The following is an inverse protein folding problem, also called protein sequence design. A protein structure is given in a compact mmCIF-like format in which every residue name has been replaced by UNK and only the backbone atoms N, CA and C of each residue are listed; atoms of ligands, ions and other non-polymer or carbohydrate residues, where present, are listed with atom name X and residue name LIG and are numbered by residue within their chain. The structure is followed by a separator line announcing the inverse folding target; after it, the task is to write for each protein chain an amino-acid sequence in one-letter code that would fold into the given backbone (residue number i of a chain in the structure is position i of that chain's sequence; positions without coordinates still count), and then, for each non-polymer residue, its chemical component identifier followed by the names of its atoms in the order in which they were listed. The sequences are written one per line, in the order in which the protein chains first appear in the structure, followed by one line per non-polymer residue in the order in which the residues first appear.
data_IF_687615518721
#
_entry.id   IF_687615518721
#
_cell.length_a   1.000
_cell.length_b   1.000
_cell.length_c   1.000
_cell.angle_alpha   90.00
_cell.angle_beta   90.00
_cell.angle_gamma   90.00
#
_symmetry.space_group_name_H-M   'P 1'
#
loop_
_entity.id
_entity.type
_entity.pdbx_description
1 polymer ?
#
# COMPACT_ATOMS: atom_id res chain seq x y z
N UNK A 1 -7.92 -20.87 20.27
CA UNK A 1 -6.62 -20.81 19.50
C UNK A 1 -5.38 -21.13 20.10
N UNK A 2 -4.30 -21.64 19.79
CA UNK A 2 -3.08 -21.31 20.45
C UNK A 2 -2.32 -20.21 19.64
N UNK A 3 -2.10 -18.96 20.49
CA UNK A 3 -1.77 -17.67 20.33
C UNK A 3 -0.42 -17.72 19.21
N UNK A 4 0.75 -19.00 20.07
CA UNK A 4 1.71 -19.42 18.60
C UNK A 4 1.52 -19.63 17.68
N UNK A 5 0.09 -20.42 17.60
CA UNK A 5 -0.43 -20.97 16.22
C UNK A 5 -0.98 -20.33 14.92
N UNK A 6 -1.67 -19.25 16.30
CA UNK A 6 -1.64 -18.08 14.95
C UNK A 6 -0.72 -17.16 14.22
N UNK A 7 0.00 -16.98 15.23
CA UNK A 7 0.93 -16.09 14.92
C UNK A 7 2.06 -16.79 13.72
N UNK A 8 1.88 -18.05 13.80
CA UNK A 8 2.97 -18.94 12.63
C UNK A 8 1.86 -18.74 11.99
N UNK A 9 0.24 -19.10 11.22
CA UNK A 9 -0.21 -19.14 10.51
C UNK A 9 -0.46 -17.84 9.48
N UNK A 10 -0.53 -16.74 10.70
CA UNK A 10 -0.13 -15.30 9.86
C UNK A 10 0.93 -14.86 9.12
N UNK A 11 2.31 -15.24 9.90
CA UNK A 11 3.44 -15.12 9.11
C UNK A 11 3.24 -15.76 7.78
N UNK A 12 2.96 -17.16 7.72
CA UNK A 12 2.71 -18.10 6.85
C UNK A 12 1.79 -17.29 5.60
N UNK A 13 0.60 -16.53 5.82
CA UNK A 13 -0.28 -15.62 4.75
C UNK A 13 0.44 -14.85 4.50
N UNK A 14 1.24 -14.02 5.15
CA UNK A 14 2.07 -12.95 5.11
C UNK A 14 2.97 -12.99 3.87
N UNK A 15 4.00 -14.46 4.14
CA UNK A 15 4.82 -14.81 2.69
C UNK A 15 3.62 -15.43 1.71
N UNK A 16 2.41 -15.79 1.67
CA UNK A 16 1.56 -16.33 0.57
C UNK A 16 1.46 -15.08 -0.78
N UNK A 17 1.24 -13.96 0.46
CA UNK A 17 0.75 -12.89 0.30
C UNK A 17 1.50 -11.92 -0.38
N UNK A 18 3.16 -12.32 0.06
CA UNK A 18 4.13 -11.45 -0.98
C UNK A 18 4.40 -12.43 -2.00
N UNK A 19 4.37 -13.43 -2.18
CA UNK A 19 4.53 -13.88 -2.93
C UNK A 19 3.81 -13.85 -4.23
N UNK A 20 2.03 -13.88 -3.83
CA UNK A 20 1.24 -12.89 -5.24
C UNK A 20 2.02 -11.98 -5.29
N UNK A 21 2.09 -10.50 -4.21
CA UNK A 21 2.30 -9.53 -4.65
C UNK A 21 3.40 -9.42 -6.09
N UNK A 22 4.53 -10.60 -5.63
CA UNK A 22 5.37 -10.98 -6.80
C UNK A 22 5.04 -10.79 -8.03
N UNK A 23 4.17 -12.20 -8.30
CA UNK A 23 3.42 -12.65 -9.38
C UNK A 23 2.31 -11.24 -9.81
N UNK A 24 1.64 -10.52 -9.27
CA UNK A 24 0.77 -9.36 -9.96
C UNK A 24 1.78 -8.47 -10.40
N UNK A 25 2.74 -8.09 -9.68
CA UNK A 25 3.83 -7.05 -9.74
C UNK A 25 4.67 -7.81 -11.55
N UNK A 26 5.21 -9.05 -12.11
CA UNK A 26 5.44 -9.30 -12.72
C UNK A 26 4.27 -9.59 -14.05
N UNK A 27 3.30 -9.64 -13.64
CA UNK A 27 2.07 -9.49 -14.59
C UNK A 27 1.94 -8.14 -15.48
N UNK A 28 1.97 -7.37 -14.44
CA UNK A 28 1.80 -5.72 -13.88
C UNK A 28 2.37 -5.54 -15.10
N UNK A 29 3.62 -5.61 -15.20
CA UNK A 29 4.83 -5.06 -16.21
C UNK A 29 4.57 -5.45 -17.59
N UNK A 30 4.47 -6.82 -17.23
CA UNK A 30 4.58 -7.44 -18.78
C UNK A 30 3.69 -7.11 -19.61
N UNK A 31 2.32 -6.64 -18.50
CA UNK A 31 1.22 -6.71 -20.13
C UNK A 31 0.92 -4.92 -19.80
N UNK A 32 1.39 -3.70 -19.31
CA UNK A 32 1.32 -2.48 -19.24
C UNK A 32 1.01 -1.53 -19.83
N UNK A 33 1.33 -2.07 -21.19
CA UNK A 33 1.03 -1.55 -22.61
C UNK A 33 0.00 -1.80 -23.00
N UNK A 34 -0.94 -2.84 -22.60
CA UNK A 34 -2.32 -3.77 -23.07
C UNK A 34 -3.21 -3.12 -22.12
N UNK A 35 -2.86 -3.58 -20.56
CA UNK A 35 -3.60 -2.65 -19.63
C UNK A 35 -3.86 -1.36 -20.06
N UNK A 36 -3.06 -0.29 -20.20
CA UNK A 36 -3.25 1.42 -20.46
C UNK A 36 -4.22 1.40 -21.16
N UNK A 37 -4.34 0.58 -22.77
CA UNK A 37 -5.21 0.87 -23.04
C UNK A 37 -6.63 0.24 -23.35
N UNK A 38 -6.80 -0.57 -22.11
CA UNK A 38 -8.04 -0.79 -21.38
C UNK A 38 -9.11 -0.10 -20.19
N UNK A 39 -9.15 1.40 -20.52
CA UNK A 39 -9.24 1.88 -19.08
C UNK A 39 -10.26 1.19 -17.80
N UNK A 40 -10.87 -0.22 -17.74
CA UNK A 40 -11.96 -0.97 -17.16
C UNK A 40 -10.93 -1.36 -16.62
N UNK A 41 -9.58 -2.69 -17.35
CA UNK A 41 -9.05 -3.56 -17.09
C UNK A 41 -7.52 -2.88 -15.94
N UNK A 42 -7.08 -1.41 -16.53
CA UNK A 42 -6.56 -0.47 -15.57
C UNK A 42 -6.66 -0.76 -14.02
N UNK A 43 -8.44 -0.01 -14.44
CA UNK A 43 -8.95 0.29 -12.67
C UNK A 43 -8.63 -1.18 -12.08
N UNK A 44 -9.10 -2.08 -12.33
CA UNK A 44 -9.05 -3.40 -11.74
C UNK A 44 -8.01 -4.01 -11.29
N UNK A 45 -6.90 -3.62 -12.45
CA UNK A 45 -5.10 -3.69 -12.29
C UNK A 45 -4.70 -3.15 -10.94
N UNK A 46 -5.15 -1.70 -11.00
CA UNK A 46 -4.62 -0.92 -10.54
C UNK A 46 -5.36 -1.79 -8.21
N UNK A 47 -7.09 -1.52 -8.84
CA UNK A 47 -7.57 -1.89 -7.75
C UNK A 47 -6.85 -3.35 -6.91
N UNK A 48 -6.60 -4.08 -7.78
CA UNK A 48 -6.21 -5.13 -7.04
C UNK A 48 -4.48 -5.07 -6.51
N UNK A 49 -3.44 -4.43 -7.14
CA UNK A 49 -2.35 -4.16 -6.57
C UNK A 49 -2.55 -3.44 -5.11
N UNK A 50 -3.79 -2.46 -5.11
CA UNK A 50 -3.99 -1.76 -4.09
C UNK A 50 -4.33 -2.81 -2.74
N UNK A 51 -5.27 -3.74 -3.09
CA UNK A 51 -5.97 -4.32 -2.12
C UNK A 51 -4.54 -5.57 -1.46
N UNK A 52 -3.96 -5.94 -2.96
CA UNK A 52 -2.23 -6.43 -2.17
C UNK A 52 -1.76 -5.48 -1.21
N UNK A 53 -1.10 -4.40 -1.31
CA UNK A 53 -0.62 -3.82 -0.97
C UNK A 53 -0.69 -3.56 0.79
N UNK A 54 -2.50 -3.33 0.75
CA UNK A 54 -2.96 -2.80 1.51
C UNK A 54 -2.86 -4.21 2.57
N UNK A 55 -3.47 -5.53 1.91
CA UNK A 55 -3.48 -6.43 3.00
C UNK A 55 -2.15 -7.00 3.53
N UNK A 56 -1.12 -6.86 2.71
CA UNK A 56 0.53 -7.36 3.45
C UNK A 56 0.57 -6.13 4.37
N UNK A 57 0.26 -4.99 4.55
CA UNK A 57 0.41 -4.01 5.47
C UNK A 57 -0.12 -4.47 6.71
N UNK A 58 -1.89 -4.70 6.52
CA UNK A 58 -2.68 -5.28 7.56
C UNK A 58 -2.28 -6.54 8.39
N UNK A 59 -1.64 -8.03 7.31
CA UNK A 59 -1.17 -8.79 7.82
C UNK A 59 0.26 -8.61 8.38
N UNK A 60 1.53 -7.77 7.98
CA UNK A 60 2.50 -7.56 8.56
C UNK A 60 2.52 -7.04 9.50
N UNK A 61 1.51 -5.76 10.13
CA UNK A 61 1.15 -5.17 11.38
C UNK A 61 0.65 -6.10 12.40
N UNK A 62 -0.25 -6.49 12.12
CA UNK A 62 -1.18 -7.70 12.85
C UNK A 62 0.11 -8.91 13.35
N UNK A 63 0.95 -9.48 12.75
CA UNK A 63 1.94 -10.39 13.02
C UNK A 63 2.38 -9.59 14.13
N UNK A 64 3.19 -8.53 13.53
CA UNK A 64 4.01 -7.26 14.54
C UNK A 64 3.61 -7.44 15.79
N UNK A 65 2.15 -7.06 15.66
CA UNK A 65 1.47 -6.47 17.24
C UNK A 65 1.55 -8.37 17.67
N UNK A 66 1.17 -9.74 16.99
CA UNK A 66 1.03 -10.48 18.13
C UNK A 66 2.52 -10.96 18.53
N UNK A 67 3.45 -10.79 18.03
CA UNK A 67 5.15 -10.95 18.33
C UNK A 67 5.68 -9.85 19.10
N UNK A 68 5.09 -8.71 19.42
CA UNK A 68 5.25 -8.08 20.40
C UNK A 68 4.04 -8.28 21.80
N UNK A 69 3.22 -8.53 21.78
CA UNK A 69 2.10 -9.49 22.32
C UNK A 69 3.06 -10.49 23.45
N UNK A 70 3.75 -11.05 22.50
CA UNK A 70 3.91 -13.12 22.66
C UNK A 70 5.37 -12.21 23.81
N UNK A 71 5.57 -11.37 24.22
CA UNK A 71 7.34 -11.09 24.79
C UNK A 71 8.42 -11.82 23.90
N UNK A 72 8.07 -11.71 22.69
CA UNK A 72 9.13 -12.22 21.84
C UNK A 72 10.54 -11.75 21.70
N UNK A 73 10.38 -10.64 21.94
CA UNK A 73 11.57 -9.46 22.22
C UNK A 73 11.71 -9.23 24.04
N UNK A 74 12.35 -10.41 24.01
CA UNK A 74 12.42 -9.97 25.64
C UNK A 74 13.21 -8.58 25.87
N UNK A 75 12.03 -7.47 27.11
CA UNK A 75 12.25 -6.72 27.45
C UNK A 75 13.26 -5.43 26.89
N UNK A 76 12.68 -5.54 25.48
CA UNK A 76 12.83 -4.18 24.29
C UNK A 76 11.64 -3.41 24.39
N UNK A 77 12.07 -2.12 25.61
CA UNK A 77 11.47 -1.28 26.03
C UNK A 77 10.78 -0.04 24.31
N UNK A 78 11.67 -0.53 23.41
CA UNK A 78 11.15 -0.02 21.52
C UNK A 78 10.19 -0.73 21.16
N UNK A 79 10.19 -2.00 21.36
CA UNK A 79 8.81 -2.43 20.75
C UNK A 79 7.63 -1.57 21.13
N UNK A 80 7.47 -1.66 22.15
CA UNK A 80 5.92 -1.20 23.05
C UNK A 80 5.74 0.00 22.65
N UNK A 81 7.02 1.07 22.26
CA UNK A 81 6.96 2.78 22.12
C UNK A 81 6.10 2.19 20.75
N UNK A 82 5.87 1.18 19.92
CA UNK A 82 5.16 1.73 18.34
C UNK A 82 3.60 1.30 18.83
N UNK A 83 3.17 0.42 19.59
CA UNK A 83 2.02 -0.16 20.34
C UNK A 83 1.69 1.11 21.43
N UNK A 84 1.75 1.79 22.09
CA UNK A 84 1.98 3.24 22.99
C UNK A 84 1.61 4.71 21.86
N UNK A 85 2.35 4.63 20.77
CA UNK A 85 2.11 6.03 19.86
C UNK A 85 1.84 5.21 18.45
N UNK A 86 0.58 4.90 17.92
CA UNK A 86 0.19 4.54 16.86
C UNK A 86 0.04 5.35 15.97
N UNK A 87 -0.31 6.23 16.01
CA UNK A 87 -0.63 7.56 15.25
C UNK A 87 0.51 8.23 14.37
N UNK A 88 1.48 8.48 15.37
CA UNK A 88 2.92 8.67 14.90
C UNK A 88 3.93 7.93 13.86
N UNK A 89 3.65 6.33 14.38
CA UNK A 89 4.20 5.41 13.39
C UNK A 89 3.27 5.78 12.02
N UNK A 90 2.04 5.56 12.20
CA UNK A 90 1.26 5.37 10.93
C UNK A 90 1.53 6.80 10.12
N UNK A 91 1.77 7.78 10.35
CA UNK A 91 1.78 8.88 9.87
C UNK A 91 3.39 8.69 9.15
N UNK A 92 4.64 8.22 9.84
CA UNK A 92 6.24 8.37 9.52
C UNK A 92 5.94 6.82 8.23
N UNK A 93 5.55 6.20 8.80
CA UNK A 93 5.29 5.20 8.01
C UNK A 93 4.95 5.02 6.46
N UNK A 94 3.23 5.73 6.53
CA UNK A 94 2.70 6.22 5.43
C UNK A 94 3.51 7.30 4.73
N UNK A 95 4.22 8.21 5.10
CA UNK A 95 4.72 9.48 4.10
C UNK A 95 6.18 8.42 3.86
N UNK A 96 6.90 7.48 4.51
CA UNK A 96 7.66 6.61 3.82
C UNK A 96 7.67 6.14 2.49
N UNK A 97 6.06 4.86 2.53
CA UNK A 97 5.61 3.91 1.83
C UNK A 97 4.84 5.42 0.63
N UNK A 98 4.31 6.01 0.79
CA UNK A 98 4.20 6.87 -0.83
C UNK A 98 5.76 7.57 -1.47
N UNK A 99 6.51 7.66 -0.10
CA UNK A 99 8.37 8.19 -1.17
C UNK A 99 8.32 7.23 -1.81
N UNK A 100 8.14 6.22 -0.95
CA UNK A 100 8.91 4.66 -2.03
C UNK A 100 8.18 4.54 -3.23
N UNK A 101 7.11 4.65 -3.55
CA UNK A 101 5.88 4.60 -4.48
C UNK A 101 6.10 5.34 -5.48
N UNK A 102 6.30 6.49 -4.97
CA UNK A 102 7.06 7.75 -6.17
C UNK A 102 8.23 7.46 -6.85
N UNK A 103 9.01 6.80 -5.92
CA UNK A 103 10.88 6.53 -6.62
C UNK A 103 10.81 5.54 -7.07
N UNK A 104 10.24 4.37 -7.10
CA UNK A 104 9.65 3.49 -8.06
C UNK A 104 9.20 3.55 -8.77
N UNK A 105 7.88 4.68 -9.24
CA UNK A 105 7.46 4.84 -10.31
C UNK A 105 8.58 5.88 -11.39
N UNK A 106 9.38 6.46 -10.76
CA UNK A 106 10.29 7.39 -11.53
C UNK A 106 11.10 6.70 -12.44
N UNK A 107 12.28 5.65 -11.46
CA UNK A 107 12.99 5.07 -11.50
C UNK A 107 12.31 4.08 -12.81
N UNK A 108 11.28 3.35 -13.06
CA UNK A 108 10.42 2.70 -13.88
C UNK A 108 10.28 3.46 -15.39
N UNK A 109 9.53 4.73 -15.10
CA UNK A 109 9.99 5.16 -16.56
C UNK A 109 10.60 5.66 -17.02
N UNK A 110 11.70 6.30 -16.34
CA UNK A 110 13.05 7.20 -16.89
C UNK A 110 13.82 6.38 -16.88
N UNK A 111 14.46 5.19 -16.29
CA UNK A 111 15.34 4.15 -16.08
C UNK A 111 16.34 4.48 -15.21
N UNK A 112 16.64 5.69 -14.73
CA UNK A 112 17.22 6.30 -14.02
C UNK A 112 16.78 7.22 -12.86
N UNK A 113 16.60 7.08 -11.55
CA UNK A 113 16.51 8.71 -10.98
C UNK A 113 16.63 9.82 -11.10
N UNK A 114 15.58 9.88 -12.44
CA UNK A 114 15.72 12.09 -12.87
C UNK A 114 15.64 12.46 -12.23
N UNK A 115 15.88 13.33 -11.11
CA UNK A 115 15.45 14.39 -9.84
C UNK A 115 15.02 15.64 -10.64
N UNK A 116 14.74 15.86 -12.15
CA UNK A 116 14.59 16.78 -13.16
C UNK A 116 13.29 16.49 -12.82
N UNK A 117 12.69 15.02 -13.32
CA UNK A 117 10.96 14.71 -13.82
C UNK A 117 10.42 14.47 -12.44
N UNK A 118 11.51 14.07 -11.44
CA UNK A 118 10.64 14.11 -9.85
C UNK A 118 9.43 15.04 -9.44
N UNK A 119 9.70 16.60 -9.84
CA UNK A 119 8.84 17.40 -8.87
C UNK A 119 7.31 17.21 -9.84
N UNK A 120 7.46 16.92 -11.28
CA UNK A 120 6.10 16.89 -12.07
C UNK A 120 5.56 15.84 -11.61
N UNK A 121 6.00 14.69 -11.46
CA UNK A 121 5.60 13.39 -11.51
C UNK A 121 4.57 13.28 -9.67
N UNK A 122 5.44 13.94 -8.86
CA UNK A 122 5.32 14.24 -7.99
C UNK A 122 3.81 15.34 -7.34
N UNK A 123 3.99 16.37 -8.49
CA UNK A 123 2.42 17.22 -8.54
C UNK A 123 1.58 16.68 -9.28
N UNK A 124 1.57 15.61 -10.31
CA UNK A 124 0.54 14.70 -11.00
C UNK A 124 0.14 13.71 -10.23
N UNK A 125 0.97 13.09 -9.30
CA UNK A 125 0.36 12.25 -8.66
C UNK A 125 0.30 12.60 -7.27
N UNK A 126 0.70 13.63 -7.04
CA UNK A 126 0.09 14.15 -5.71
C UNK A 126 -1.37 13.62 -5.08
N UNK A 127 -2.45 14.24 -5.81
CA UNK A 127 -4.18 13.50 -5.78
C UNK A 127 -4.57 12.24 -5.11
N UNK A 128 -3.55 11.76 -6.32
CA UNK A 128 -3.86 10.33 -5.75
C UNK A 128 -2.73 10.05 -4.60
N UNK A 129 -1.70 10.12 -4.47
CA UNK A 129 -1.05 9.76 -3.06
C UNK A 129 -1.57 10.13 -2.12
N UNK A 130 -2.28 10.75 -1.87
CA UNK A 130 -2.99 11.49 -0.68
C UNK A 130 -4.04 10.67 -0.36
N UNK A 131 -4.77 10.37 -1.16
CA UNK A 131 -5.90 9.44 -1.32
C UNK A 131 -5.50 7.81 -0.87
N UNK A 132 -4.48 7.69 -1.35
CA UNK A 132 -3.77 6.09 -1.09
C UNK A 132 -3.14 6.53 0.22
N UNK A 133 -2.45 7.49 0.37
CA UNK A 133 -1.58 7.86 1.74
C UNK A 133 -2.91 7.64 2.54
N UNK A 134 -3.93 8.19 3.09
CA UNK A 134 -5.09 8.53 4.01
C UNK A 134 -5.27 6.69 3.84
N UNK A 135 -5.29 6.42 3.15
CA UNK A 135 -6.26 4.68 3.30
C UNK A 135 -5.29 3.81 4.16
N UNK A 136 -3.41 4.09 3.52
CA UNK A 136 -3.13 3.39 4.74
C UNK A 136 -2.42 3.87 5.51
N UNK A 137 -2.52 5.38 5.74
CA UNK A 137 -2.76 5.69 7.54
C UNK A 137 -3.91 5.39 8.32
N UNK A 138 -4.64 5.28 7.60
CA UNK A 138 -6.49 4.81 8.11
C UNK A 138 -5.78 3.00 8.75
N UNK A 139 -5.06 2.09 7.60
CA UNK A 139 -5.31 0.85 7.82
C UNK A 139 -3.84 0.25 9.00
N UNK A 140 -2.68 1.11 8.79
CA UNK A 140 -1.78 1.63 10.19
C UNK A 140 -2.09 1.90 11.14
N UNK A 141 -2.88 2.66 11.48
CA UNK A 141 -3.77 3.57 12.75
C UNK A 141 -4.12 2.58 13.36
N UNK A 142 -5.23 1.87 12.61
CA UNK A 142 -6.50 0.99 12.97
C UNK A 142 -5.74 -0.15 13.69
N UNK A 143 -4.79 -0.88 12.47
CA UNK A 143 -3.90 -2.20 12.75
C UNK A 143 -3.44 -1.76 14.22
N UNK A 144 -2.39 -1.16 13.94
CA UNK A 144 -1.89 -1.04 15.47
C UNK A 144 -2.78 -0.70 16.84
N UNK A 145 -3.46 0.04 17.19
CA UNK A 145 -4.61 0.50 18.19
C UNK A 145 -5.26 -0.58 18.08
N UNK A 146 -5.31 -1.77 17.37
CA UNK A 146 -6.24 -2.96 17.43
C UNK A 146 -7.49 -2.76 17.41
N UNK A 147 -7.90 -1.82 16.99
CA UNK A 147 -9.15 -1.77 16.30
C UNK A 147 -10.36 -1.55 15.12
N UNK A 148 -9.11 -2.66 14.26
CA UNK A 148 -9.69 -2.70 13.03
C UNK A 148 -10.82 -3.56 13.27
N UNK A 149 -12.17 -3.32 12.51
CA UNK A 149 -13.23 -3.77 12.08
C UNK A 149 -13.73 -4.13 10.95
N UNK A 150 -14.40 -5.45 10.60
CA UNK A 150 -14.85 -5.77 8.67
C UNK A 150 -15.57 -4.34 8.37
N UNK A 151 -16.26 -3.77 8.85
CA UNK A 151 -16.70 -2.25 8.56
C UNK A 151 -15.56 -0.73 7.89
N UNK A 152 -14.53 -0.84 9.24
CA UNK A 152 -13.15 -0.40 8.74
C UNK A 152 -12.51 -0.78 7.31
N UNK A 153 -12.03 -2.47 7.49
CA UNK A 153 -11.72 -3.07 6.44
C UNK A 153 -12.50 -2.49 4.78
N UNK A 154 -14.18 -2.89 4.79
CA UNK A 154 -14.34 -2.16 3.57
C UNK A 154 -14.09 -1.02 3.31
N UNK A 155 -14.51 0.18 4.31
CA UNK A 155 -14.38 1.38 3.97
C UNK A 155 -12.50 1.88 3.22
N UNK A 156 -12.17 1.21 4.15
CA UNK A 156 -10.41 0.99 3.28
C UNK A 156 -10.33 0.81 1.85
N UNK A 157 -10.70 -0.59 1.62
CA UNK A 157 -10.82 -0.93 0.43
C UNK A 157 -11.88 -0.07 -0.70
N UNK A 158 -12.93 0.83 0.18
CA UNK A 158 -13.53 1.86 -0.85
C UNK A 158 -12.00 2.84 -1.41
N UNK A 159 -11.75 3.18 -0.08
CA UNK A 159 -11.13 4.76 -0.77
C UNK A 159 -9.76 4.41 -1.37
N UNK A 160 -9.42 2.98 -1.41
CA UNK A 160 -8.67 2.66 -2.46
C UNK A 160 -9.27 2.65 -4.07
N UNK A 161 -10.45 2.09 -3.97
CA UNK A 161 -11.01 1.96 -5.02
C UNK A 161 -11.32 2.99 -5.88
N UNK A 162 -11.81 3.87 -4.77
CA UNK A 162 -11.82 5.45 -5.05
C UNK A 162 -10.60 6.22 -5.70
N UNK A 163 -9.22 5.72 -5.12
CA UNK A 163 -8.05 5.95 -6.00
C UNK A 163 -8.00 5.06 -7.35
N UNK A 164 -7.91 4.43 -7.16
CA UNK A 164 -8.12 3.74 -9.10
C UNK A 164 -8.16 4.34 -9.74
N UNK A 165 -10.14 4.64 -9.85
CA UNK A 165 -11.06 5.25 -10.34
C UNK A 165 -10.18 6.83 -10.52
N UNK A 166 -9.96 7.28 -9.57
CA UNK A 166 -9.49 8.69 -9.75
C UNK A 166 -7.56 8.64 -10.71
N UNK A 167 -6.99 7.42 -10.56
CA UNK A 167 -5.62 7.32 -11.17
C UNK A 167 -6.09 7.15 -12.91
N UNK A 168 -6.86 5.95 -13.21
CA UNK A 168 -7.09 5.86 -14.15
C UNK A 168 -8.26 6.98 -15.15
N UNK A 169 -8.71 7.61 -14.26
CA UNK A 169 -9.33 8.97 -14.95
C UNK A 169 -8.25 10.33 -15.39
N UNK A 170 -7.44 10.35 -14.27
CA UNK A 170 -5.93 11.16 -14.71
C UNK A 170 -5.74 10.78 -15.72
N UNK A 171 -4.99 9.25 -15.50
CA UNK A 171 -3.68 8.88 -16.87
C UNK A 171 -5.05 9.60 -18.31
N UNK A 172 -6.41 9.09 -18.25
CA UNK A 172 -6.86 9.23 -19.60
C UNK A 172 -6.70 11.20 -19.68
N UNK A 173 -7.42 11.73 -19.12
CA UNK A 173 -7.69 13.03 -19.10
C UNK A 173 -6.15 13.54 -19.93
N UNK A 174 -4.80 13.18 -19.09
CA UNK A 174 -3.81 13.48 -19.52
C UNK A 174 -3.33 12.99 -21.25
N UNK A 175 -3.75 12.06 -21.51
CA UNK A 175 -3.66 11.28 -22.97
C UNK A 175 -4.87 12.19 -23.65
N UNK A 176 -5.69 12.92 -23.41
CA UNK A 176 -6.59 13.61 -23.76
C UNK A 176 -6.00 15.13 -24.35
N UNK A 177 -5.58 15.14 -23.13
CA UNK A 177 -5.11 17.09 -23.24
C UNK A 177 -3.62 16.74 -23.97
N UNK A 178 -2.66 15.85 -23.91
CA UNK A 178 -1.47 15.70 -24.92
C UNK A 178 -1.75 15.14 -26.57
N UNK A 179 -2.96 15.14 -26.95
CA UNK A 179 -3.12 14.55 -28.33
C UNK A 179 -3.95 15.68 -29.03
N UNK A 180 -4.73 16.93 -27.64
CA UNK A 180 -5.26 18.14 -28.22
C UNK A 180 -4.07 19.00 -28.78
#
# INVERSE_FOLDING_TARGET
MDSKKTTVLLGLAFVLFLALSYVENTVFFTLLGEILKNPLLAILMLFTHNILVISLILLGMTFYVNLVLLNFFKREKHANIVLEHPKTFAIAFTVMIVFLSILRGSSLVYGTVSIEYLPIILLVSAPIGIVEGYGIYLTLKKTLSRTMTLKGLAYIYTVFFIAALMEVGFINLLIFVSHA
#
